data_IF_794574402519
#
_entry.id   IF_794574402519
#
_cell.length_a   1.000
_cell.length_b   1.000
_cell.length_c   1.000
_cell.angle_alpha   90.00
_cell.angle_beta   90.00
_cell.angle_gamma   90.00
#
_symmetry.space_group_name_H-M   'P 1'
#
loop_
_entity.id
_entity.type
_entity.pdbx_description
1 polymer ?
#
# COMPACT_ATOMS: atom_id res chain seq x y z
N UNK A 1 -8.16 10.67 7.20
CA UNK A 1 -7.45 9.35 6.71
C UNK A 1 -8.39 8.58 6.12
N UNK A 2 -10.05 8.50 6.54
CA UNK A 2 -10.84 7.30 5.87
C UNK A 2 -10.79 7.66 4.81
N UNK A 3 -11.23 9.16 4.19
CA UNK A 3 -11.50 9.85 2.78
C UNK A 3 -9.84 9.16 1.80
N UNK A 4 -8.76 8.96 2.78
CA UNK A 4 -8.06 8.48 1.21
C UNK A 4 -7.82 7.43 1.48
N UNK A 5 -8.14 6.33 2.50
CA UNK A 5 -8.30 5.19 2.67
C UNK A 5 -9.32 4.48 1.06
N UNK A 6 -10.69 5.27 1.52
CA UNK A 6 -11.66 5.24 0.39
C UNK A 6 -11.65 5.39 -1.15
N UNK A 7 -10.59 6.14 -1.10
CA UNK A 7 -9.76 6.58 -2.60
C UNK A 7 -8.79 5.71 -2.80
N UNK A 8 -8.29 4.73 -2.71
CA UNK A 8 -7.95 3.65 -2.96
C UNK A 8 -8.00 2.15 -3.19
N UNK A 9 -7.48 1.52 -4.33
CA UNK A 9 -8.85 -0.32 -4.76
C UNK A 9 -8.12 -0.59 -3.40
N UNK A 10 -9.03 -2.10 -3.28
CA UNK A 10 -9.03 -2.64 -2.34
C UNK A 10 -7.27 -3.56 -2.32
N UNK A 11 -6.76 -3.95 -3.59
CA UNK A 11 -5.57 -3.96 -3.40
C UNK A 11 -4.51 -3.17 -2.55
N UNK A 12 -4.15 -1.72 -3.03
CA UNK A 12 -3.84 -1.17 -2.63
C UNK A 12 -3.72 -0.65 -0.69
N UNK A 13 -5.18 -0.92 -0.38
CA UNK A 13 -6.05 -0.89 0.89
C UNK A 13 -5.11 -1.45 1.74
N UNK A 14 -5.12 -2.84 1.06
CA UNK A 14 -4.54 -3.98 1.75
C UNK A 14 -3.11 -4.07 2.19
N UNK A 15 -2.31 -3.89 0.75
CA UNK A 15 -0.65 -3.16 1.38
C UNK A 15 -0.42 -2.27 2.06
N UNK A 16 -1.25 -1.26 2.22
CA UNK A 16 -1.19 -0.41 3.32
C UNK A 16 -1.35 -0.88 4.97
N UNK A 17 -2.91 -1.53 5.04
CA UNK A 17 -2.74 -2.33 6.16
C UNK A 17 -1.92 -3.30 6.51
N UNK A 18 -1.03 -3.82 5.49
CA UNK A 18 0.27 -5.32 5.87
C UNK A 18 1.45 -4.49 6.25
N UNK A 19 1.49 -3.06 5.35
CA UNK A 19 2.62 -2.56 5.47
C UNK A 19 2.54 -1.65 7.00
N UNK A 20 1.78 -1.35 7.43
CA UNK A 20 1.70 -0.31 8.52
C UNK A 20 0.67 -0.29 10.30
N UNK A 21 -0.01 -1.34 9.77
CA UNK A 21 -0.73 -1.85 10.56
C UNK A 21 -0.53 -3.07 10.93
N UNK A 22 0.17 -4.15 10.43
CA UNK A 22 0.11 -5.30 10.74
C UNK A 22 1.85 -5.72 10.86
N UNK A 23 2.83 -4.59 10.44
CA UNK A 23 4.16 -4.69 10.71
C UNK A 23 4.93 -5.74 9.67
N UNK A 24 4.24 -5.47 8.36
CA UNK A 24 4.92 -6.76 7.81
C UNK A 24 6.31 -6.01 6.54
N UNK A 25 6.94 -6.53 6.05
CA UNK A 25 7.79 -6.58 5.08
C UNK A 25 7.36 -6.54 3.71
N UNK A 26 8.17 -5.52 2.92
CA UNK A 26 7.74 -5.77 1.82
C UNK A 26 7.75 -6.95 1.05
N UNK A 27 8.77 -7.82 1.29
CA UNK A 27 8.55 -8.92 0.98
C UNK A 27 7.75 -9.95 1.24
N UNK A 28 7.49 -9.96 3.11
CA UNK A 28 6.23 -10.24 3.08
C UNK A 28 4.87 -10.08 2.39
N UNK A 29 4.38 -8.65 2.56
CA UNK A 29 3.10 -8.36 1.76
C UNK A 29 3.30 -8.91 -0.02
N UNK A 30 4.63 -9.03 -0.72
CA UNK A 30 4.69 -9.86 -1.97
C UNK A 30 4.22 -10.78 -1.78
N UNK A 31 4.49 -12.19 -0.60
CA UNK A 31 4.03 -13.12 -0.67
C UNK A 31 2.71 -13.00 -0.62
N UNK A 32 2.14 -12.50 0.69
CA UNK A 32 0.85 -12.54 0.76
C UNK A 32 -0.39 -11.90 -0.11
N UNK A 33 0.30 -11.24 -0.59
CA UNK A 33 -0.39 -10.58 -2.64
C UNK A 33 -0.02 -11.73 -3.52
N UNK A 34 0.66 -12.45 -3.24
CA UNK A 34 1.25 -13.26 -4.39
C UNK A 34 1.76 -12.22 -5.57
N UNK A 35 2.55 -11.52 -5.27
CA UNK A 35 3.37 -10.40 -6.19
C UNK A 35 4.58 -10.48 -5.59
N UNK A 36 5.49 -10.33 -6.39
CA UNK A 36 6.77 -9.80 -6.17
C UNK A 36 7.21 -8.62 -5.30
N UNK A 37 8.47 -8.66 -4.54
CA UNK A 37 8.61 -7.19 -3.69
C UNK A 37 8.77 -6.39 -4.64
N UNK A 38 9.05 -6.25 -5.47
CA UNK A 38 9.49 -5.44 -6.99
C UNK A 38 8.00 -4.31 -7.19
N UNK A 39 7.15 -5.25 -7.41
CA UNK A 39 5.69 -4.88 -7.20
C UNK A 39 5.29 -3.94 -6.63
N UNK A 40 5.35 -4.84 -5.04
CA UNK A 40 5.11 -4.09 -3.79
C UNK A 40 5.56 -2.99 -3.33
N UNK A 41 6.72 -2.66 -3.90
CA UNK A 41 7.90 -1.61 -3.70
C UNK A 41 7.01 -0.33 -4.69
N UNK A 42 6.86 -0.62 -6.26
CA UNK A 42 6.03 0.26 -6.94
C UNK A 42 4.88 0.83 -6.47
N UNK A 43 3.75 -0.39 -6.33
CA UNK A 43 2.57 -0.54 -5.28
C UNK A 43 2.72 0.98 -4.30
N UNK A 44 3.99 0.89 -3.50
CA UNK A 44 3.76 1.44 -2.01
C UNK A 44 4.44 3.09 -2.08
N UNK A 45 5.29 3.08 -3.35
CA UNK A 45 5.51 4.37 -3.74
C UNK A 45 4.20 5.31 -4.16
N UNK A 46 3.50 4.20 -5.50
CA UNK A 46 2.49 5.14 -6.20
C UNK A 46 1.28 5.42 -5.48
N UNK A 47 1.26 4.81 -3.80
CA UNK A 47 0.58 4.80 -2.96
C UNK A 47 0.66 6.43 -2.18
N UNK A 48 1.52 6.28 -2.05
CA UNK A 48 2.37 7.60 -0.93
C UNK A 48 2.38 8.46 -2.12
N UNK A 49 2.67 8.84 -3.57
CA UNK A 49 2.81 9.81 -4.02
C UNK A 49 1.08 10.32 -4.03
N UNK A 50 -0.17 9.26 -4.05
CA UNK A 50 -1.06 10.04 -4.21
C UNK A 50 -1.44 10.59 -3.02
N UNK A 51 -1.18 10.11 -1.89
CA UNK A 51 -1.66 10.74 -0.62
C UNK A 51 -1.00 12.17 -0.28
N UNK A 52 0.04 12.05 -0.75
CA UNK A 52 1.32 13.52 -1.04
C UNK A 52 0.17 14.30 -1.36
N UNK A 53 -0.41 14.31 -2.96
CA UNK A 53 -1.21 15.07 -3.39
C UNK A 53 -2.58 15.02 -3.02
N UNK A 54 -2.85 14.31 -2.40
CA UNK A 54 -4.37 14.67 -1.80
C UNK A 54 -4.37 15.42 -0.45
N UNK A 55 -2.96 15.60 0.14
CA UNK A 55 -2.76 16.57 1.66
C UNK A 55 -2.49 17.36 1.34
N UNK A 56 -2.29 17.81 0.25
CA UNK A 56 -2.38 20.01 0.10
C UNK A 56 -3.47 20.17 -0.11
#
# INVERSE_FOLDING_TARGET
LRQLLETLNPEERRLIYLRYFADKTQTDVGKLMGISQVQVSRLEKKILENMRKMSI
#
